data_IF_905269970140
#
_entry.id   IF_905269970140
#
_cell.length_a   1.000
_cell.length_b   1.000
_cell.length_c   1.000
_cell.angle_alpha   90.00
_cell.angle_beta   90.00
_cell.angle_gamma   90.00
#
_symmetry.space_group_name_H-M   'P 1'
#
loop_
_entity.id
_entity.type
_entity.pdbx_description
1 polymer ?
#
# COMPACT_ATOMS: atom_id res chain seq x y z
N UNK A 1 53.63 -53.34 -33.39
CA UNK A 1 51.95 -53.36 -33.10
C UNK A 1 52.62 -54.86 -31.87
N UNK A 2 51.80 -54.50 -30.79
CA UNK A 2 52.01 -55.54 -29.86
C UNK A 2 51.64 -57.08 -29.62
N UNK A 3 52.38 -57.94 -29.24
CA UNK A 3 51.81 -59.18 -28.64
C UNK A 3 51.75 -59.31 -26.79
N UNK A 4 50.27 -59.89 -26.94
CA UNK A 4 50.23 -61.21 -25.56
C UNK A 4 49.94 -60.59 -24.37
N UNK A 5 48.71 -61.25 -23.59
CA UNK A 5 48.73 -62.00 -22.79
C UNK A 5 48.65 -61.89 -21.04
N UNK A 6 47.54 -62.65 -20.57
CA UNK A 6 47.50 -63.34 -18.94
C UNK A 6 46.97 -62.48 -18.08
N UNK A 7 45.97 -62.64 -17.30
CA UNK A 7 45.76 -64.10 -16.00
C UNK A 7 46.25 -63.69 -14.76
N UNK A 8 44.85 -62.94 -13.54
CA UNK A 8 44.28 -63.91 -12.54
C UNK A 8 45.38 -64.23 -11.40
N UNK A 9 44.09 -63.70 -10.37
CA UNK A 9 44.47 -64.30 -8.99
C UNK A 9 43.48 -63.94 -7.95
N UNK A 10 43.19 -64.95 -6.85
CA UNK A 10 42.01 -64.52 -5.75
C UNK A 10 42.09 -64.73 -4.42
N UNK A 11 41.08 -64.39 -4.06
CA UNK A 11 41.52 -64.47 -2.70
C UNK A 11 41.72 -64.29 -1.06
N UNK A 12 40.80 -64.51 -0.03
CA UNK A 12 40.83 -63.94 1.30
C UNK A 12 42.02 -64.13 2.50
N UNK A 13 41.95 -63.22 2.72
CA UNK A 13 42.25 -63.56 4.55
C UNK A 13 41.97 -62.95 5.77
N UNK A 14 41.58 -63.18 7.04
CA UNK A 14 41.31 -62.81 8.08
C UNK A 14 42.23 -62.69 9.02
N UNK A 15 42.03 -61.70 9.61
CA UNK A 15 43.08 -61.81 11.24
C UNK A 15 42.59 -60.81 12.29
N UNK A 16 42.29 -60.96 13.33
CA UNK A 16 42.02 -59.98 14.80
C UNK A 16 43.29 -59.36 14.86
N UNK A 17 42.93 -58.22 15.75
CA UNK A 17 44.04 -57.46 16.52
C UNK A 17 43.10 -56.32 17.35
N UNK A 18 43.64 -56.13 18.77
CA UNK A 18 42.64 -55.90 20.53
C UNK A 18 43.38 -54.24 20.49
N UNK A 19 42.90 -53.58 21.46
CA UNK A 19 42.87 -52.85 22.38
C UNK A 19 42.08 -51.29 22.25
N UNK A 20 40.92 -51.13 22.80
CA UNK A 20 41.08 -50.86 24.15
C UNK A 20 41.14 -49.19 24.99
N UNK A 21 40.07 -48.18 24.74
CA UNK A 21 39.85 -47.18 25.61
C UNK A 21 39.81 -45.94 25.21
N UNK A 22 38.84 -45.04 24.64
CA UNK A 22 38.82 -44.15 25.40
C UNK A 22 36.72 -43.54 25.59
N UNK A 23 36.63 -43.78 26.38
CA UNK A 23 35.44 -42.47 27.00
C UNK A 23 34.82 -41.74 25.97
N UNK A 24 33.56 -42.46 25.68
CA UNK A 24 32.30 -41.28 25.13
C UNK A 24 32.12 -39.96 25.72
N UNK A 25 32.56 -38.90 25.22
CA UNK A 25 32.14 -37.37 25.46
C UNK A 25 31.09 -37.05 24.56
N UNK A 26 29.94 -36.88 24.92
CA UNK A 26 28.71 -36.03 24.21
C UNK A 26 29.22 -34.73 23.68
N UNK A 27 29.42 -34.77 22.39
CA UNK A 27 29.21 -33.51 21.80
C UNK A 27 27.80 -32.97 21.38
N UNK A 28 26.75 -32.48 22.18
CA UNK A 28 25.63 -32.28 22.10
C UNK A 28 26.19 -31.01 20.40
N UNK A 29 25.72 -31.31 19.27
CA UNK A 29 25.67 -30.16 18.40
C UNK A 29 24.22 -29.76 18.78
N UNK A 30 24.86 -28.24 19.63
CA UNK A 30 23.44 -27.38 19.35
C UNK A 30 23.47 -26.95 17.94
N UNK A 31 22.33 -27.50 17.37
CA UNK A 31 21.78 -27.08 16.43
C UNK A 31 20.91 -26.02 16.99
N UNK A 32 21.87 -24.60 15.97
CA UNK A 32 21.00 -23.09 16.17
C UNK A 32 19.77 -23.23 15.56
N UNK A 33 18.49 -23.81 16.10
CA UNK A 33 17.07 -23.18 15.33
C UNK A 33 17.33 -21.75 15.22
N UNK A 34 17.59 -20.99 13.92
CA UNK A 34 17.72 -20.29 13.44
C UNK A 34 15.95 -20.09 13.76
N UNK A 35 15.55 -19.32 14.90
CA UNK A 35 14.01 -19.32 15.11
C UNK A 35 14.19 -18.04 13.67
N UNK A 36 13.00 -18.97 12.46
CA UNK A 36 13.37 -17.53 11.63
C UNK A 36 12.03 -16.72 11.97
N UNK A 37 11.88 -15.35 12.34
CA UNK A 37 10.75 -14.22 12.92
C UNK A 37 9.76 -14.97 11.75
N UNK A 38 8.71 -15.02 11.70
CA UNK A 38 7.64 -15.40 10.99
C UNK A 38 7.43 -14.06 9.97
N UNK A 39 7.66 -14.35 8.60
CA UNK A 39 8.56 -13.70 7.49
C UNK A 39 7.99 -12.47 7.51
N UNK A 40 8.24 -11.77 7.82
CA UNK A 40 7.02 -10.24 7.72
C UNK A 40 6.30 -9.63 6.73
N UNK A 41 6.72 -10.51 5.79
CA UNK A 41 5.83 -10.73 4.37
C UNK A 41 4.60 -10.85 4.73
N UNK A 42 4.73 -12.26 4.79
CA UNK A 42 3.43 -13.11 5.29
C UNK A 42 2.49 -12.59 6.21
N UNK A 43 3.22 -12.49 7.43
CA UNK A 43 2.81 -12.04 8.82
C UNK A 43 1.57 -10.30 8.36
N UNK A 44 2.27 -9.49 7.71
CA UNK A 44 1.37 -7.89 6.59
C UNK A 44 0.31 -8.57 6.25
N UNK A 45 0.70 -9.50 5.56
CA UNK A 45 -0.26 -9.91 4.32
C UNK A 45 -1.89 -10.95 5.09
N UNK A 46 -1.60 -11.33 6.16
CA UNK A 46 -2.59 -12.11 6.78
C UNK A 46 -3.23 -10.77 7.49
N UNK A 47 -2.42 -10.17 8.18
CA UNK A 47 -2.91 -8.44 9.08
C UNK A 47 -4.26 -8.03 8.11
N UNK A 48 -3.75 -8.09 6.88
CA UNK A 48 -4.62 -6.88 5.79
C UNK A 48 -5.84 -7.26 5.35
N UNK A 49 -5.49 -8.78 4.84
CA UNK A 49 -6.89 -10.11 4.84
C UNK A 49 -7.83 -10.16 5.84
N UNK A 50 -7.42 -10.00 7.17
CA UNK A 50 -8.12 -10.13 8.18
C UNK A 50 -9.05 -8.83 8.57
N UNK A 51 -8.13 -7.97 7.95
CA UNK A 51 -9.19 -6.37 8.17
C UNK A 51 -9.65 -5.72 7.16
N UNK A 52 -10.92 -5.84 8.06
CA UNK A 52 -12.69 -5.30 7.21
C UNK A 52 -12.44 -3.78 7.09
N UNK A 53 -11.76 -3.22 5.83
CA UNK A 53 -11.89 -1.43 5.70
C UNK A 53 -13.77 -0.95 5.62
N UNK A 54 -13.38 -0.09 6.60
CA UNK A 54 -15.19 0.97 6.07
C UNK A 54 -14.51 1.91 4.79
N UNK A 55 -15.86 1.82 3.87
CA UNK A 55 -15.51 2.65 2.96
C UNK A 55 -16.23 3.66 3.47
N UNK A 56 -15.68 5.33 3.25
CA UNK A 56 -15.89 6.73 3.51
C UNK A 56 -16.57 6.99 2.37
N UNK A 57 -17.24 8.24 2.05
CA UNK A 57 -17.89 9.24 0.95
C UNK A 57 -16.77 9.24 0.17
N UNK A 58 -16.85 9.19 -1.13
CA UNK A 58 -15.88 10.00 -1.80
C UNK A 58 -16.14 11.47 -2.29
N UNK A 59 -14.78 11.75 -2.13
CA UNK A 59 -14.75 13.14 -2.52
C UNK A 59 -14.61 13.65 -4.08
N UNK A 60 -15.13 14.91 -4.31
CA UNK A 60 -14.88 14.75 -6.02
C UNK A 60 -13.75 14.85 -6.28
N UNK A 61 -13.26 14.35 -7.37
CA UNK A 61 -11.99 14.73 -7.84
C UNK A 61 -11.24 16.20 -8.30
N UNK A 62 -10.48 16.46 -7.61
CA UNK A 62 -9.66 17.68 -7.30
C UNK A 62 -9.58 18.68 -8.76
N UNK A 63 -9.53 17.70 -10.00
CA UNK A 63 -9.62 18.01 -11.31
C UNK A 63 -11.18 18.48 -11.94
N UNK A 64 -11.64 18.00 -11.03
CA UNK A 64 -13.18 18.44 -12.01
C UNK A 64 -13.35 20.05 -11.12
N UNK A 65 -13.86 20.70 -12.16
CA UNK A 65 -14.72 22.56 -12.30
C UNK A 65 -15.24 22.05 -10.64
N UNK A 66 -16.38 21.08 -10.05
CA UNK A 66 -17.33 21.33 -9.59
C UNK A 66 -16.31 21.07 -7.78
N UNK A 67 -15.32 20.55 -8.01
CA UNK A 67 -14.94 20.18 -6.62
C UNK A 67 -14.43 21.09 -5.25
N UNK A 68 -14.56 22.30 -5.87
CA UNK A 68 -15.02 23.30 -4.53
C UNK A 68 -16.24 23.85 -3.80
N UNK A 69 -17.21 23.21 -5.34
CA UNK A 69 -18.41 23.74 -4.90
C UNK A 69 -19.56 22.54 -3.66
N UNK A 70 -19.47 23.44 -2.30
CA UNK A 70 -20.41 23.16 -1.01
C UNK A 70 -21.62 22.45 -1.43
N UNK A 71 -22.52 22.54 -2.29
CA UNK A 71 -23.36 22.35 -3.28
C UNK A 71 -23.30 20.85 -4.32
N UNK A 72 -21.87 20.43 -4.29
CA UNK A 72 -21.69 19.31 -4.76
C UNK A 72 -21.31 17.70 -4.51
N UNK A 73 -21.69 16.74 -4.44
CA UNK A 73 -21.44 15.30 -3.59
C UNK A 73 -21.28 14.05 -4.76
N UNK A 74 -20.23 13.62 -4.58
CA UNK A 74 -20.44 11.94 -5.56
C UNK A 74 -22.13 11.34 -4.31
N UNK A 75 -22.14 10.98 -5.81
CA UNK A 75 -23.93 10.05 -5.41
C UNK A 75 -23.22 8.58 -5.08
N UNK A 76 -23.64 8.09 -3.91
CA UNK A 76 -23.82 7.03 -3.08
C UNK A 76 -22.57 6.25 -3.53
N UNK A 77 -22.13 5.07 -4.39
CA UNK A 77 -21.28 4.35 -4.56
C UNK A 77 -20.26 4.91 -5.30
N UNK A 78 -21.10 5.66 -6.56
CA UNK A 78 -20.74 5.80 -8.12
C UNK A 78 -19.66 6.67 -8.15
N UNK A 79 -18.38 6.20 -7.48
CA UNK A 79 -17.16 6.38 -7.79
C UNK A 79 -16.00 5.13 -8.33
N UNK A 80 -15.68 5.69 -9.39
CA UNK A 80 -14.77 4.30 -9.58
C UNK A 80 -13.40 4.82 -9.54
N UNK A 81 -11.71 4.54 -9.19
CA UNK A 81 -10.66 4.17 -10.17
C UNK A 81 -10.35 3.01 -10.57
N UNK A 82 -10.04 3.38 -12.13
CA UNK A 82 -9.30 2.22 -12.96
C UNK A 82 -8.12 2.56 -13.10
N UNK A 83 -7.46 1.12 -13.40
CA UNK A 83 -5.83 1.22 -13.75
C UNK A 83 -5.47 0.18 -15.10
N UNK A 84 -4.80 0.06 -15.99
CA UNK A 84 -4.31 -0.76 -16.90
C UNK A 84 -2.86 -0.21 -17.14
N UNK A 85 -2.11 -1.18 -16.78
CA UNK A 85 -0.86 -1.35 -17.51
C UNK A 85 -0.67 -2.57 -18.31
N UNK A 86 0.48 -2.79 -19.56
CA UNK A 86 0.69 -3.21 -20.21
C UNK A 86 1.92 -3.01 -20.67
N UNK A 87 3.43 -3.36 -20.46
CA UNK A 87 4.50 -3.40 -20.52
C UNK A 87 4.62 -3.26 -22.28
N UNK A 88 4.70 -4.31 -22.95
CA UNK A 88 4.36 -4.76 -24.26
C UNK A 88 3.84 -3.98 -24.76
N UNK A 89 3.25 -2.97 -25.01
CA UNK A 89 2.84 -1.44 -25.67
C UNK A 89 2.89 -0.72 -24.49
N UNK A 90 3.43 -0.33 -23.84
CA UNK A 90 4.23 0.70 -23.01
C UNK A 90 2.91 1.80 -22.65
N UNK A 91 1.91 0.40 -22.34
CA UNK A 91 0.60 0.85 -21.90
C UNK A 91 0.54 1.22 -20.38
N UNK A 92 0.61 2.58 -19.78
CA UNK A 92 0.24 2.88 -18.14
C UNK A 92 -0.91 3.57 -17.66
N UNK A 93 -1.85 3.39 -17.96
CA UNK A 93 -3.42 4.16 -17.99
C UNK A 93 -4.35 3.99 -17.09
N UNK A 94 -5.01 5.55 -16.51
CA UNK A 94 -5.84 5.41 -15.37
C UNK A 94 -7.05 5.41 -15.72
N UNK A 95 -8.05 5.31 -15.48
CA UNK A 95 -9.68 6.23 -15.78
C UNK A 95 -10.29 6.29 -14.56
N UNK A 96 -11.01 7.52 -14.15
CA UNK A 96 -11.89 7.82 -12.98
C UNK A 96 -13.00 7.94 -13.78
N UNK A 97 -14.16 7.53 -13.13
CA UNK A 97 -15.57 7.92 -13.16
C UNK A 97 -16.30 8.42 -11.92
N UNK A 98 -16.62 9.24 -12.13
CA UNK A 98 -17.50 9.46 -10.54
C UNK A 98 -19.56 10.34 -11.08
N UNK A 99 -20.02 9.90 -10.58
CA UNK A 99 -21.46 10.59 -10.52
C UNK A 99 -21.64 11.40 -9.17
N UNK A 100 -21.94 12.63 -9.62
CA UNK A 100 -21.71 13.91 -8.92
C UNK A 100 -22.97 14.40 -8.80
N UNK A 101 -23.58 15.00 -7.44
CA UNK A 101 -25.09 16.02 -8.04
C UNK A 101 -24.98 16.80 -6.92
N UNK A 102 -25.87 17.69 -7.35
CA UNK A 102 -26.13 18.80 -6.49
C UNK A 102 -27.21 18.75 -5.16
N UNK A 103 -26.79 19.35 -4.14
CA UNK A 103 -27.49 18.88 -2.89
C UNK A 103 -28.87 20.05 -3.03
N UNK A 104 -28.84 20.92 -4.15
CA UNK A 104 -29.82 21.60 -3.97
C UNK A 104 -31.60 20.95 -4.44
N UNK A 105 -32.52 21.88 -3.67
CA UNK A 105 -33.75 21.36 -3.83
C UNK A 105 -34.56 21.04 -5.35
N UNK A 106 -33.81 21.06 -6.39
CA UNK A 106 -33.67 20.53 -7.76
C UNK A 106 -32.18 19.73 -7.96
N UNK A 107 -31.90 18.55 -7.80
CA UNK A 107 -30.92 17.89 -7.97
C UNK A 107 -30.38 18.08 -9.35
N UNK A 108 -29.37 18.62 -9.69
CA UNK A 108 -28.80 18.42 -11.04
C UNK A 108 -27.61 17.31 -11.34
N UNK A 109 -27.07 16.46 -12.15
CA UNK A 109 -26.45 15.76 -12.04
C UNK A 109 -25.50 15.24 -12.90
N UNK A 110 -24.37 15.06 -12.71
CA UNK A 110 -23.28 15.03 -13.73
C UNK A 110 -22.15 13.62 -13.65
N UNK A 111 -21.81 13.16 -15.00
CA UNK A 111 -21.02 12.22 -14.86
C UNK A 111 -19.63 12.82 -15.09
N UNK A 112 -18.76 12.41 -14.06
CA UNK A 112 -17.17 13.11 -14.63
C UNK A 112 -16.40 11.91 -15.19
N UNK A 113 -15.74 12.10 -16.04
CA UNK A 113 -14.90 11.24 -16.75
C UNK A 113 -13.14 11.70 -16.44
N UNK A 114 -12.52 11.13 -15.90
CA UNK A 114 -10.87 11.81 -16.07
C UNK A 114 -9.92 10.36 -16.67
N UNK A 115 -9.46 10.61 -17.71
CA UNK A 115 -8.17 9.77 -17.81
C UNK A 115 -6.81 10.26 -18.34
N UNK A 116 -6.02 9.21 -19.02
CA UNK A 116 -4.73 9.46 -19.31
C UNK A 116 -3.15 8.85 -18.73
N UNK A 117 -2.34 9.22 -18.79
CA UNK A 117 -1.23 8.50 -18.23
C UNK A 117 -1.28 8.43 -16.86
N UNK A 118 -0.80 7.53 -16.42
CA UNK A 118 -0.50 7.53 -14.86
C UNK A 118 0.62 8.52 -14.58
N UNK A 119 0.16 9.35 -13.37
CA UNK A 119 1.67 10.42 -13.04
C UNK A 119 1.02 11.54 -13.91
N UNK A 120 0.39 11.61 -14.94
CA UNK A 120 -0.28 12.92 -15.80
C UNK A 120 -1.46 13.09 -15.42
N UNK A 121 -2.14 14.39 -15.37
CA UNK A 121 -3.25 14.77 -14.81
C UNK A 121 -4.23 14.46 -16.63
N UNK A 122 -4.09 14.12 -17.56
CA UNK A 122 -4.58 13.43 -18.05
C UNK A 122 -5.74 14.21 -18.83
N UNK A 123 -6.63 14.39 -19.65
CA UNK A 123 -8.15 14.66 -20.57
C UNK A 123 -8.95 14.46 -19.43
N UNK A 124 -10.12 15.39 -19.43
CA UNK A 124 -11.18 15.20 -18.68
C UNK A 124 -12.73 15.37 -19.79
N UNK A 125 -13.86 15.11 -18.83
CA UNK A 125 -14.73 15.38 -20.08
C UNK A 125 -16.34 15.12 -18.00
N UNK A 126 -17.24 16.59 -18.46
CA UNK A 126 -17.83 16.58 -17.22
C UNK A 126 -19.13 16.40 -18.03
N UNK A 127 -20.09 15.46 -18.40
CA UNK A 127 -21.76 15.18 -18.79
C UNK A 127 -22.73 16.05 -18.00
N UNK A 128 -23.28 16.78 -18.43
CA UNK A 128 -24.88 16.97 -17.47
C UNK A 128 -25.74 16.35 -18.25
N UNK A 129 -26.72 15.81 -16.72
CA UNK A 129 -27.64 15.27 -16.74
C UNK A 129 -29.36 16.35 -15.97
N UNK A 130 -29.70 16.01 -16.36
CA UNK A 130 -31.70 16.10 -15.62
C UNK A 130 -32.19 15.22 -14.83
N UNK A 131 -31.38 14.08 -14.79
CA UNK A 131 -32.41 13.05 -14.09
C UNK A 131 -31.05 12.17 -13.77
N UNK A 132 -31.61 11.67 -12.65
CA UNK A 132 -30.94 10.29 -12.44
C UNK A 132 -30.96 9.42 -12.57
N UNK A 133 -31.41 8.69 -13.29
CA UNK A 133 -31.45 7.47 -14.06
C UNK A 133 -30.42 7.41 -15.28
N UNK A 134 -31.10 8.71 -16.17
CA UNK A 134 -29.56 8.88 -17.01
C UNK A 134 -28.40 8.63 -16.83
N UNK A 135 -28.02 9.78 -15.87
CA UNK A 135 -26.74 9.51 -15.34
C UNK A 135 -26.23 8.14 -14.42
N UNK A 136 -26.59 7.65 -13.94
CA UNK A 136 -26.67 5.94 -13.29
C UNK A 136 -26.07 5.16 -14.78
N UNK A 137 -27.06 5.15 -15.67
CA UNK A 137 -26.89 4.64 -16.92
C UNK A 137 -25.63 4.93 -17.75
N UNK A 138 -25.51 6.06 -18.10
CA UNK A 138 -24.01 6.59 -18.77
C UNK A 138 -22.76 6.01 -17.49
N UNK A 139 -22.82 6.28 -16.27
CA UNK A 139 -21.83 5.77 -15.46
C UNK A 139 -21.52 4.35 -15.52
N UNK A 140 -22.34 3.35 -15.43
CA UNK A 140 -22.47 1.81 -15.92
C UNK A 140 -22.20 1.37 -16.97
N UNK A 141 -23.02 2.08 -18.00
CA UNK A 141 -22.14 1.98 -19.45
C UNK A 141 -20.71 2.05 -19.57
N UNK A 142 -20.15 3.28 -19.30
CA UNK A 142 -18.66 3.41 -19.07
C UNK A 142 -18.03 2.48 -18.02
N UNK A 143 -18.46 2.45 -17.00
CA UNK A 143 -17.99 1.65 -15.87
C UNK A 143 -17.87 -0.07 -17.00
N UNK A 144 -18.41 -0.93 -17.35
CA UNK A 144 -18.81 -2.20 -18.83
C UNK A 144 -17.83 -1.84 -19.53
N UNK A 145 -18.19 -0.28 -20.40
CA UNK A 145 -17.07 -1.03 -21.80
C UNK A 145 -15.33 -0.82 -21.41
N UNK A 146 -15.60 -0.02 -20.09
CA UNK A 146 -14.02 -0.04 -19.78
C UNK A 146 -13.55 -1.34 -19.41
N UNK A 147 -14.27 -2.23 -18.30
CA UNK A 147 -13.68 -3.09 -17.84
C UNK A 147 -14.48 -4.79 -17.85
N UNK A 148 -15.67 -4.06 -18.99
CA UNK A 148 -16.11 -5.71 -19.13
C UNK A 148 -17.26 -6.08 -17.64
N UNK A 149 -16.84 -5.33 -16.71
CA UNK A 149 -17.68 -6.00 -15.65
C UNK A 149 -19.20 -4.93 -15.54
N UNK A 150 -20.20 -5.89 -14.85
CA UNK A 150 -21.65 -4.92 -14.52
C UNK A 150 -21.08 -3.96 -13.53
N UNK A 151 -21.57 -2.86 -13.14
CA UNK A 151 -21.14 -1.81 -12.11
C UNK A 151 -22.03 -2.49 -10.65
N UNK A 152 -23.05 -3.51 -10.77
CA UNK A 152 -23.63 -3.98 -9.74
C UNK A 152 -23.28 -5.09 -9.64
N UNK A 153 -22.57 -5.93 -10.01
CA UNK A 153 -21.71 -7.13 -10.17
C UNK A 153 -20.25 -6.81 -9.36
N UNK A 154 -20.19 -5.34 -8.89
CA UNK A 154 -18.58 -4.80 -9.08
C UNK A 154 -17.69 -5.71 -8.20
N UNK A 155 -18.34 -6.29 -6.65
CA UNK A 155 -17.89 -7.19 -5.92
C UNK A 155 -17.13 -7.87 -6.00
N UNK A 156 -17.68 -9.10 -7.39
CA UNK A 156 -17.29 -10.36 -8.07
C UNK A 156 -16.76 -9.80 -8.95
N UNK A 157 -15.49 -8.74 -9.21
CA UNK A 157 -15.02 -7.90 -10.13
C UNK A 157 -14.15 -8.95 -11.03
N UNK A 158 -13.94 -9.01 -12.09
CA UNK A 158 -12.93 -10.37 -12.86
C UNK A 158 -12.08 -9.36 -13.91
N UNK A 159 -10.68 -9.68 -13.66
CA UNK A 159 -9.88 -8.77 -14.31
C UNK A 159 -10.05 -9.28 -15.94
N UNK A 160 -9.92 -9.03 -17.19
CA UNK A 160 -9.88 -9.27 -18.54
C UNK A 160 -8.83 -8.95 -19.36
N UNK A 161 -8.36 -9.80 -20.31
CA UNK A 161 -6.86 -9.20 -20.84
C UNK A 161 -7.31 -7.86 -21.36
N UNK A 162 -6.42 -6.63 -21.74
CA UNK A 162 -6.30 -5.24 -22.56
C UNK A 162 -8.00 -4.89 -21.78
N UNK A 163 -8.33 -4.94 -21.02
CA UNK A 163 -9.17 -4.44 -20.52
C UNK A 163 -8.82 -3.23 -18.76
N UNK A 164 -9.49 -2.33 -18.46
CA UNK A 164 -9.06 -1.56 -16.87
C UNK A 164 -9.38 -2.73 -16.06
N UNK A 165 -8.85 -2.05 -14.57
CA UNK A 165 -8.91 -3.19 -13.30
C UNK A 165 -9.12 -2.08 -12.49
N UNK A 166 -10.15 -2.29 -11.96
CA UNK A 166 -11.35 -1.89 -10.76
C UNK A 166 -9.84 -1.60 -9.42
N UNK A 167 -9.50 -0.52 -9.01
CA UNK A 167 -8.44 -0.52 -7.60
C UNK A 167 -9.41 0.48 -6.76
N UNK A 168 -9.86 -0.54 -5.45
CA UNK A 168 -10.04 0.14 -4.27
C UNK A 168 -9.59 0.72 -3.32
N UNK A 169 -9.96 2.24 -3.61
CA UNK A 169 -9.71 3.31 -3.09
C UNK A 169 -10.54 3.17 -1.59
N UNK A 170 -9.91 3.48 -0.04
CA UNK A 170 -10.42 3.54 1.14
C UNK A 170 -10.35 5.21 0.63
N UNK A 171 -12.21 6.20 0.95
CA UNK A 171 -12.01 7.26 1.32
C UNK A 171 -12.34 7.53 3.26
N UNK A 172 -11.41 8.47 3.26
CA UNK A 172 -11.66 8.70 4.87
C UNK A 172 -13.22 9.85 4.93
N UNK A 173 -13.75 10.07 6.05
CA UNK A 173 -15.12 10.17 6.11
C UNK A 173 -15.27 11.79 6.71
N UNK A 174 -14.33 11.89 6.80
CA UNK A 174 -13.52 13.03 7.84
C UNK A 174 -13.64 14.47 6.78
N UNK A 175 -14.14 15.28 6.98
CA UNK A 175 -14.48 16.75 6.68
C UNK A 175 -13.39 17.49 7.32
N UNK A 176 -11.87 17.25 6.38
CA UNK A 176 -11.55 18.38 6.25
C UNK A 176 -10.37 18.37 5.36
N UNK A 177 -9.75 19.45 4.84
CA UNK A 177 -8.66 19.14 3.36
C UNK A 177 -7.44 18.69 4.09
N UNK A 178 -6.18 17.86 3.30
CA UNK A 178 -6.02 17.47 3.38
C UNK A 178 -4.05 18.45 3.13
N UNK A 179 -4.89 19.86 3.68
CA UNK A 179 -3.72 21.11 3.91
C UNK A 179 -3.40 20.72 5.40
N UNK A 180 -2.24 20.50 5.63
CA UNK A 180 -1.23 20.83 6.67
C UNK A 180 -2.46 20.52 7.98
N UNK A 181 -2.22 19.53 8.76
CA UNK A 181 -2.12 19.71 10.43
C UNK A 181 -1.25 20.84 11.00
N UNK A 182 -0.59 21.88 10.21
CA UNK A 182 -0.08 23.03 11.00
C UNK A 182 -1.43 24.24 11.27
N UNK A 183 -1.92 23.54 12.81
CA UNK A 183 -3.11 23.83 13.34
C UNK A 183 -2.76 25.54 13.10
N UNK A 184 -3.41 26.41 11.95
CA UNK A 184 -3.30 27.66 11.78
C UNK A 184 -4.09 28.10 12.41
N UNK A 185 -4.16 28.27 13.70
CA UNK A 185 -5.44 29.68 14.41
C UNK A 185 -5.41 31.09 13.82
N UNK A 186 -5.65 30.79 13.08
CA UNK A 186 -6.60 32.01 12.32
C UNK A 186 -8.02 31.96 12.25
N UNK A 187 -9.12 31.98 13.42
CA UNK A 187 -10.20 32.28 13.74
C UNK A 187 -10.95 32.77 12.49
N UNK A 188 -12.03 31.78 12.32
CA UNK A 188 -13.71 31.96 12.14
C UNK A 188 -14.43 30.78 12.90
N UNK A 189 -15.22 31.59 13.66
CA UNK A 189 -16.08 31.08 14.54
C UNK A 189 -16.17 29.69 15.65
N UNK A 190 -15.73 29.70 17.16
CA UNK A 190 -16.03 28.77 17.81
C UNK A 190 -14.92 29.10 19.04
N UNK A 191 -15.31 28.85 20.26
CA UNK A 191 -14.62 29.07 21.43
C UNK A 191 -13.57 28.68 21.26
N UNK A 192 -12.43 29.55 21.68
CA UNK A 192 -10.89 29.23 21.85
C UNK A 192 -10.54 27.76 22.57
N UNK A 193 -10.76 26.85 22.43
CA UNK A 193 -10.13 25.45 22.92
C UNK A 193 -8.35 25.53 23.53
N UNK A 194 -8.71 25.51 24.74
CA UNK A 194 -7.01 25.79 25.32
C UNK A 194 -6.26 24.34 25.03
N UNK A 195 -5.43 24.56 24.49
CA UNK A 195 -3.94 23.21 24.59
C UNK A 195 -3.39 23.55 25.88
N UNK A 196 -3.21 22.20 26.26
CA UNK A 196 -2.04 22.06 27.11
C UNK A 196 -1.02 21.90 26.64
N UNK A 197 0.32 22.68 27.52
CA UNK A 197 1.46 22.37 27.41
C UNK A 197 1.72 21.03 26.53
N UNK A 198 2.55 20.51 25.71
CA UNK A 198 3.60 18.95 26.12
C UNK A 198 4.14 18.62 27.17
N UNK A 199 3.76 17.47 27.32
CA UNK A 199 4.22 16.53 28.66
C UNK A 199 5.80 16.05 28.09
N UNK A 200 5.93 15.99 27.26
CA UNK A 200 7.09 14.94 26.60
C UNK A 200 8.72 15.72 26.90
N UNK A 201 10.02 15.27 27.07
CA UNK A 201 10.98 16.27 26.97
C UNK A 201 11.22 16.24 25.28
N UNK A 202 12.01 17.03 24.76
CA UNK A 202 12.49 18.06 23.71
C UNK A 202 13.27 17.21 23.05
N UNK A 203 14.16 16.19 23.49
CA UNK A 203 14.23 14.99 22.47
C UNK A 203 13.09 14.07 22.06
N UNK A 204 12.47 13.66 22.72
CA UNK A 204 10.92 13.02 22.54
C UNK A 204 10.10 13.54 21.77
N UNK A 205 9.94 15.24 21.66
CA UNK A 205 9.28 15.83 20.90
C UNK A 205 9.46 15.62 19.54
N UNK A 206 11.16 15.91 19.31
CA UNK A 206 11.63 15.66 18.15
C UNK A 206 11.35 14.62 17.35
N UNK A 207 11.61 13.30 18.23
CA UNK A 207 11.27 12.32 17.50
C UNK A 207 9.71 11.62 17.24
N UNK A 208 8.67 11.92 17.87
CA UNK A 208 7.71 11.58 17.72
C UNK A 208 7.13 12.98 16.49
N UNK A 209 7.77 13.70 16.42
CA UNK A 209 7.47 14.99 14.87
C UNK A 209 7.89 14.43 13.83
N UNK A 210 9.26 13.81 14.23
CA UNK A 210 9.92 12.73 13.34
C UNK A 210 9.26 11.73 12.43
N UNK A 211 8.76 11.02 13.50
CA UNK A 211 8.18 9.87 13.04
C UNK A 211 6.93 9.81 12.41
N UNK A 212 6.39 10.75 13.33
CA UNK A 212 4.75 11.02 12.25
C UNK A 212 4.78 12.30 11.35
N UNK A 213 5.62 12.45 10.76
CA UNK A 213 5.80 13.51 9.40
C UNK A 213 5.53 13.01 8.16
N UNK A 214 3.86 13.36 7.85
CA UNK A 214 3.51 13.24 6.73
C UNK A 214 4.37 13.23 5.61
N UNK A 215 5.82 14.45 5.53
CA UNK A 215 6.57 14.88 4.55
C UNK A 215 7.29 13.51 3.94
N UNK A 216 8.04 13.16 5.35
CA UNK A 216 8.76 11.90 5.00
C UNK A 216 8.30 10.60 4.72
N UNK A 217 6.75 10.41 4.88
CA UNK A 217 6.36 9.59 4.00
C UNK A 217 5.63 9.81 2.63
N UNK A 218 5.66 10.97 2.15
CA UNK A 218 5.30 11.50 0.89
C UNK A 218 6.53 11.25 0.11
N UNK A 219 7.64 11.54 0.60
CA UNK A 219 9.14 11.53 -0.08
C UNK A 219 9.59 10.23 -0.69
N UNK A 220 8.97 9.26 0.98
CA UNK A 220 9.34 7.75 0.88
C UNK A 220 8.55 7.33 -0.27
N UNK A 221 7.49 7.39 -0.75
CA UNK A 221 6.77 6.98 -1.61
C UNK A 221 7.07 7.63 -2.86
N UNK A 222 7.60 8.78 -3.16
CA UNK A 222 7.91 8.84 -4.14
C UNK A 222 8.88 8.30 -4.97
N UNK A 223 9.96 8.30 -4.04
CA UNK A 223 11.73 7.42 -3.78
C UNK A 223 11.15 5.62 -4.73
N UNK A 224 10.00 5.10 -4.27
CA UNK A 224 9.29 4.29 -4.64
C UNK A 224 8.91 4.38 -6.14
N UNK A 225 8.69 5.44 -6.42
CA UNK A 225 7.76 5.77 -7.86
C UNK A 225 6.36 5.27 -7.86
N UNK A 226 5.63 5.65 -6.76
CA UNK A 226 4.20 5.51 -6.44
C UNK A 226 3.68 7.00 -6.83
N UNK A 227 2.45 7.06 -7.60
CA UNK A 227 2.04 7.90 -7.63
C UNK A 227 1.06 8.71 -7.01
N UNK A 228 1.97 9.45 -5.94
CA UNK A 228 1.24 10.75 -4.57
C UNK A 228 0.32 11.18 -5.01
N UNK A 229 -0.04 11.86 -6.20
CA UNK A 229 -1.13 12.33 -6.55
C UNK A 229 -2.76 11.70 -6.82
N UNK A 230 -2.55 10.70 -7.06
CA UNK A 230 -3.55 9.95 -7.57
C UNK A 230 -3.98 8.71 -5.91
N UNK A 231 -2.71 8.57 -5.55
CA UNK A 231 -2.47 7.39 -4.01
C UNK A 231 -2.24 8.62 -2.91
N UNK A 232 -3.17 9.98 -2.80
CA UNK A 232 -2.62 10.46 -1.28
C UNK A 232 -2.26 9.82 -0.24
N UNK A 233 -1.49 9.55 0.55
CA UNK A 233 -0.65 8.77 1.46
C UNK A 233 -2.08 7.66 2.19
N UNK A 234 -2.50 6.59 2.12
CA UNK A 234 -3.55 5.64 3.03
C UNK A 234 -4.84 5.87 1.78
N UNK A 235 -5.24 5.83 0.76
CA UNK A 235 -6.01 6.01 0.01
C UNK A 235 -5.83 4.19 -0.55
N UNK A 236 -4.97 3.81 -0.48
CA UNK A 236 -5.22 2.28 -1.19
C UNK A 236 -5.77 0.96 -0.09
N UNK A 237 -7.20 0.92 -0.18
CA UNK A 237 -7.33 -0.59 0.52
C UNK A 237 -6.71 -1.54 1.05
N UNK A 238 -6.85 -1.83 2.61
CA UNK A 238 -6.17 -3.57 2.89
C UNK A 238 -5.84 -4.34 1.63
N UNK A 239 -7.30 -4.33 1.55
CA UNK A 239 -8.13 -5.19 0.43
C UNK A 239 -6.73 -5.16 -0.83
N UNK A 240 -6.65 -3.99 -1.46
CA UNK A 240 -5.55 -3.72 -2.61
C UNK A 240 -4.10 -3.98 -2.15
N UNK A 241 -3.71 -3.38 -1.17
CA UNK A 241 -2.30 -4.10 -0.77
C UNK A 241 -2.21 -5.18 -0.85
N UNK A 242 -3.37 -6.32 -0.13
CA UNK A 242 -3.04 -7.60 -0.40
C UNK A 242 -3.19 -8.32 -1.70
N UNK A 243 -4.14 -7.67 -2.37
CA UNK A 243 -3.74 -8.34 -3.80
C UNK A 243 -2.60 -8.10 -4.64
N UNK A 244 -2.14 -7.02 -3.95
CA UNK A 244 -0.57 -6.67 -4.68
C UNK A 244 0.64 -7.63 -4.24
N UNK A 245 0.46 -8.03 -2.63
CA UNK A 245 1.36 -9.01 -2.36
C UNK A 245 0.87 -10.39 -3.21
N UNK A 246 0.25 -10.71 -3.26
CA UNK A 246 -0.56 -12.15 -4.26
C UNK A 246 0.30 -11.97 -5.74
N UNK A 247 -0.15 -10.91 -6.06
CA UNK A 247 0.94 -10.60 -7.28
C UNK A 247 2.24 -10.37 -7.29
N UNK A 248 2.86 -10.45 -6.24
CA UNK A 248 4.08 -10.23 -6.29
C UNK A 248 4.50 -12.22 -5.39
N UNK A 249 3.82 -12.83 -5.37
CA UNK A 249 3.83 -14.09 -4.77
C UNK A 249 4.07 -14.95 -6.16
N UNK A 250 3.08 -14.87 -6.96
CA UNK A 250 2.99 -15.38 -8.34
C UNK A 250 4.20 -14.93 -8.90
N UNK A 251 4.89 -13.60 -9.11
CA UNK A 251 5.87 -13.34 -10.10
C UNK A 251 6.84 -14.20 -9.47
N UNK A 252 7.38 -14.19 -8.25
CA UNK A 252 8.42 -14.80 -7.22
C UNK A 252 8.11 -16.47 -7.92
N UNK A 253 7.54 -17.14 -8.09
CA UNK A 253 6.83 -18.31 -8.34
C UNK A 253 7.36 -18.83 -10.00
N UNK A 254 7.08 -17.51 -10.65
CA UNK A 254 7.52 -17.22 -11.80
C UNK A 254 9.09 -17.33 -11.99
N UNK A 255 9.33 -16.89 -11.34
CA UNK A 255 11.23 -16.16 -11.34
C UNK A 255 11.25 -17.79 -10.56
N UNK A 256 11.15 -18.53 -10.14
CA UNK A 256 11.80 -19.80 -8.82
C UNK A 256 11.76 -21.14 -10.29
N UNK A 257 10.72 -20.71 -11.16
CA UNK A 257 10.08 -21.67 -12.22
C UNK A 257 10.96 -21.21 -13.64
N UNK A 258 11.92 -19.97 -13.29
CA UNK A 258 12.63 -19.83 -14.71
C UNK A 258 11.96 -19.30 -15.64
N UNK A 259 10.22 -18.68 -15.49
CA UNK A 259 9.39 -18.77 -16.47
C UNK A 259 10.85 -17.50 -18.12
N UNK A 260 9.82 -17.57 -18.92
CA UNK A 260 10.13 -16.95 -19.96
C UNK A 260 9.76 -15.02 -19.68
N UNK A 261 10.71 -14.67 -20.59
CA UNK A 261 10.46 -12.85 -20.43
C UNK A 261 8.73 -12.45 -20.43
N UNK A 262 8.21 -13.08 -21.56
CA UNK A 262 7.04 -12.73 -21.67
C UNK A 262 6.02 -12.97 -20.81
N UNK A 263 5.99 -14.16 -19.87
CA UNK A 263 5.31 -14.36 -19.05
C UNK A 263 5.43 -13.49 -17.50
N UNK A 264 6.65 -13.32 -17.50
CA UNK A 264 7.41 -11.82 -16.23
C UNK A 264 7.23 -10.75 -16.41
N UNK A 265 7.08 -10.38 -18.02
CA UNK A 265 6.16 -9.37 -18.37
C UNK A 265 4.52 -8.96 -18.23
N UNK A 266 3.86 -10.19 -18.45
CA UNK A 266 2.16 -10.07 -18.19
C UNK A 266 2.07 -9.68 -16.58
N UNK A 267 2.91 -10.92 -15.87
CA UNK A 267 2.78 -10.57 -14.57
C UNK A 267 3.03 -9.24 -13.66
N UNK A 268 4.15 -8.91 -14.26
CA UNK A 268 4.70 -7.21 -14.02
C UNK A 268 3.96 -6.27 -14.14
N UNK A 269 3.07 -6.62 -15.67
CA UNK A 269 1.98 -5.76 -15.60
C UNK A 269 0.72 -5.75 -15.01
N UNK A 270 0.88 -7.17 -14.75
CA UNK A 270 -0.43 -7.16 -13.42
C UNK A 270 0.08 -6.80 -12.32
N UNK A 271 0.92 -6.71 -11.71
CA UNK A 271 1.17 -5.96 -10.28
C UNK A 271 1.04 -4.37 -10.95
N UNK A 272 1.89 -3.94 -11.61
CA UNK A 272 1.84 -2.32 -12.03
C UNK A 272 0.00 -2.05 -12.28
N UNK A 273 -1.05 -2.81 -12.50
CA UNK A 273 -2.55 -2.74 -13.11
C UNK A 273 -3.11 -2.77 -11.89
N UNK A 274 -2.14 -3.51 -10.43
CA UNK A 274 -2.70 -3.63 -9.44
C UNK A 274 -2.15 -2.46 -8.24
N UNK A 275 -1.24 -1.80 -8.16
CA UNK A 275 0.04 -1.15 -7.72
C UNK A 275 -0.34 -0.18 -8.81
N UNK A 276 -0.78 0.79 -9.04
CA UNK A 276 -0.80 2.11 -9.97
C UNK A 276 0.99 3.04 -9.80
N UNK A 277 1.97 2.38 -10.43
CA UNK A 277 3.19 3.00 -10.27
C UNK A 277 3.17 4.35 -11.57
N UNK A 278 3.98 5.53 -10.85
CA UNK A 278 4.10 6.43 -12.30
C UNK A 278 6.43 6.17 -12.64
N UNK A 279 5.79 5.90 -14.00
CA UNK A 279 7.56 5.11 -14.75
C UNK A 279 7.33 6.54 -15.74
N UNK A 280 7.00 7.87 -15.54
CA UNK A 280 6.61 9.16 -16.39
C UNK A 280 6.60 8.66 -17.60
N UNK A 281 7.41 9.40 -18.90
CA UNK A 281 6.98 8.35 -20.53
C UNK A 281 7.69 7.37 -20.75
N UNK A 282 8.29 6.68 -19.48
CA UNK A 282 9.64 5.35 -20.00
C UNK A 282 8.09 4.38 -19.99
N UNK A 283 8.66 3.41 -20.36
CA UNK A 283 7.70 1.51 -20.49
C UNK A 283 8.18 1.12 -19.07
N UNK A 284 7.20 1.16 -18.14
CA UNK A 284 7.63 0.18 -16.74
C UNK A 284 8.42 -1.25 -16.90
N UNK A 285 8.79 -0.71 -16.01
CA UNK A 285 10.19 -2.17 -16.06
C UNK A 285 9.34 -3.46 -15.73
N UNK A 286 10.40 -4.74 -16.82
CA UNK A 286 9.76 -5.80 -16.58
C UNK A 286 10.63 -6.25 -14.93
N UNK A 287 9.65 -7.22 -13.79
CA UNK A 287 10.27 -7.42 -12.45
C UNK A 287 11.18 -8.89 -12.97
N UNK A 288 12.00 -8.93 -13.01
CA UNK A 288 12.87 -10.47 -13.97
C UNK A 288 14.17 -10.74 -12.62
N UNK A 289 14.76 -9.93 -12.11
CA UNK A 289 15.43 -10.25 -10.90
C UNK A 289 14.57 -10.33 -9.31
N UNK A 290 15.65 -11.07 -9.06
CA UNK A 290 15.24 -11.33 -7.10
C UNK A 290 15.18 -9.88 -6.46
N UNK A 291 16.71 -8.97 -6.57
CA UNK A 291 16.68 -7.73 -6.21
C UNK A 291 15.73 -7.12 -6.46
N UNK A 292 14.77 -6.85 -7.86
CA UNK A 292 13.73 -5.91 -8.14
C UNK A 292 12.35 -6.60 -7.52
N UNK A 293 12.23 -7.46 -7.24
CA UNK A 293 11.19 -8.38 -6.61
C UNK A 293 11.32 -8.12 -5.16
N UNK A 294 12.30 -8.05 -4.42
CA UNK A 294 12.67 -8.43 -3.24
C UNK A 294 12.09 -6.60 -2.78
N UNK A 295 12.93 -5.59 -3.76
CA UNK A 295 12.71 -3.96 -3.53
C UNK A 295 10.86 -4.21 -3.71
N UNK A 296 10.00 -4.41 -4.67
CA UNK A 296 8.78 -4.31 -4.59
C UNK A 296 7.85 -4.88 -3.81
N UNK A 297 8.34 -6.36 -2.70
CA UNK A 297 8.54 -6.66 -1.64
C UNK A 297 8.22 -5.47 -0.65
N UNK A 298 9.10 -5.03 -0.51
CA UNK A 298 9.82 -4.08 1.27
C UNK A 298 9.16 -2.49 0.29
N UNK A 299 8.65 -2.05 -0.77
CA UNK A 299 7.52 -1.07 -0.61
C UNK A 299 6.48 -1.38 -0.43
N UNK A 300 5.87 -2.78 -0.55
CA UNK A 300 4.10 -3.34 -0.11
C UNK A 300 4.54 -2.84 1.22
N UNK A 301 5.48 -3.50 1.80
CA UNK A 301 5.34 -3.51 3.50
C UNK A 301 5.41 -1.76 4.10
N UNK A 302 6.07 -0.78 3.58
CA UNK A 302 5.97 0.50 3.57
C UNK A 302 4.51 0.61 3.74
N UNK A 303 3.44 0.81 2.50
CA UNK A 303 2.48 0.46 1.97
C UNK A 303 1.33 -0.21 3.56
N UNK A 304 1.91 -0.76 3.75
CA UNK A 304 1.30 -1.29 4.65
C UNK A 304 0.90 -0.96 6.28
N UNK A 305 2.35 -0.06 6.62
CA UNK A 305 2.95 0.35 7.54
C UNK A 305 2.37 2.09 7.60
N UNK A 306 2.57 2.75 6.59
CA UNK A 306 1.43 3.91 6.20
C UNK A 306 0.42 3.42 6.57
N UNK A 307 -0.56 2.89 6.04
CA UNK A 307 -2.01 2.93 5.73
C UNK A 307 -2.48 2.43 7.28
N UNK A 308 -1.40 1.14 8.29
CA UNK A 308 -1.91 1.21 9.81
C UNK A 308 -1.61 2.70 10.33
N UNK A 309 -0.30 3.15 10.13
CA UNK A 309 -0.13 4.77 10.86
C UNK A 309 -1.38 5.67 10.55
N UNK A 310 -1.69 5.82 9.39
CA UNK A 310 -2.96 6.50 8.97
C UNK A 310 -4.26 6.37 10.09
N UNK A 311 -4.70 5.07 9.98
CA UNK A 311 -5.42 3.87 10.19
C UNK A 311 -5.43 4.83 11.98
N UNK A 312 -4.25 4.75 12.83
CA UNK A 312 -4.15 4.93 14.06
C UNK A 312 -4.14 6.68 14.34
N UNK A 313 -3.89 7.46 13.25
CA UNK A 313 -3.80 8.92 13.12
C UNK A 313 -5.72 9.53 12.96
N UNK A 314 -6.25 8.64 11.88
CA UNK A 314 -7.48 8.48 11.63
C UNK A 314 -8.85 8.35 13.04
N UNK A 315 -8.59 7.48 14.10
CA UNK A 315 -8.93 7.19 15.04
C UNK A 315 -8.66 8.21 16.38
N UNK A 316 -7.61 8.68 16.52
CA UNK A 316 -7.28 10.15 17.18
C UNK A 316 -8.30 11.36 16.67
N UNK A 317 -8.68 11.57 15.74
CA UNK A 317 -9.66 12.74 15.93
C UNK A 317 -11.60 12.49 16.02
N UNK A 318 -11.85 11.24 15.80
CA UNK A 318 -12.64 10.88 16.65
C UNK A 318 -12.93 11.05 18.09
N UNK A 319 -11.95 10.39 18.41
CA UNK A 319 -11.78 10.84 20.51
C UNK A 319 -11.96 12.11 20.88
N UNK A 320 -11.47 13.01 19.87
CA UNK A 320 -11.11 14.39 20.29
C UNK A 320 -12.41 15.06 19.50
N UNK A 321 -13.40 14.64 19.15
CA UNK A 321 -14.55 15.37 19.32
C UNK A 321 -15.83 15.10 20.02
N UNK A 322 -15.59 13.87 20.79
CA UNK A 322 -16.56 13.85 22.19
C UNK A 322 -15.84 14.70 23.76
N UNK A 323 -16.02 15.21 24.28
CA UNK A 323 -16.14 15.97 25.11
C UNK A 323 -14.76 16.06 25.95
N UNK A 324 -14.28 17.38 25.95
CA UNK A 324 -13.43 18.19 26.93
C UNK A 324 -12.97 19.52 26.42
N UNK A 325 -12.99 20.23 27.64
CA UNK A 325 -12.81 21.56 27.49
C UNK A 325 -11.35 22.19 27.85
N UNK A 326 -10.37 21.35 27.32
CA UNK A 326 -9.16 21.48 27.31
C UNK A 326 -8.67 20.38 26.42
N UNK A 327 -7.91 20.62 25.27
CA UNK A 327 -7.39 19.26 24.28
C UNK A 327 -5.80 19.17 24.62
N UNK A 328 -5.06 17.98 24.52
CA UNK A 328 -4.21 17.44 24.95
C UNK A 328 -2.91 18.10 23.90
N UNK A 329 -1.98 18.17 24.33
CA UNK A 329 -0.99 18.52 22.75
C UNK A 329 -0.79 17.71 21.81
N UNK A 330 -1.31 17.91 20.44
CA UNK A 330 -0.89 17.04 19.69
C UNK A 330 0.28 15.65 19.58
N UNK A 331 1.51 16.26 20.17
CA UNK A 331 2.49 15.20 20.28
C UNK A 331 2.15 14.41 21.64
N UNK A 332 1.54 14.91 22.45
CA UNK A 332 1.69 13.41 23.57
C UNK A 332 0.20 12.78 23.08
N UNK A 333 -0.66 13.32 22.33
CA UNK A 333 -1.45 12.30 21.44
C UNK A 333 -0.60 10.88 20.53
N UNK A 334 0.03 11.31 20.01
CA UNK A 334 1.05 10.92 18.98
C UNK A 334 1.61 9.83 19.67
N UNK A 335 2.67 10.20 20.57
CA UNK A 335 3.22 9.55 21.95
C UNK A 335 2.53 8.53 22.47
N UNK A 336 1.75 8.53 22.64
CA UNK A 336 0.17 7.54 23.37
C UNK A 336 0.22 6.72 22.51
N UNK A 337 -0.36 6.85 20.70
CA UNK A 337 -0.18 5.58 20.13
C UNK A 337 0.61 4.86 19.94
N UNK A 338 2.10 5.19 20.22
CA UNK A 338 3.05 4.14 19.78
C UNK A 338 3.06 2.95 20.82
N UNK A 339 2.19 3.30 22.57
CA UNK A 339 1.80 2.04 23.67
C UNK A 339 3.44 2.04 24.11
N UNK A 340 4.45 2.69 23.54
CA UNK A 340 5.28 1.98 24.08
C UNK A 340 5.99 3.40 25.10
N UNK A 341 6.94 3.63 26.33
CA UNK A 341 7.50 3.90 27.32
C UNK A 341 9.10 4.48 26.14
N UNK A 342 9.24 6.03 26.10
CA UNK A 342 10.61 5.71 25.46
C UNK A 342 11.15 6.80 26.75
N UNK A 343 12.35 6.88 26.75
CA UNK A 343 13.56 7.60 27.93
C UNK A 343 15.01 7.69 26.66
N UNK A 344 15.39 8.95 27.19
CA UNK A 344 15.98 9.34 27.04
C UNK A 344 17.51 8.66 27.50
N UNK A 345 18.60 7.76 27.13
CA UNK A 345 19.68 7.60 27.72
C UNK A 345 20.45 8.60 27.88
N UNK A 346 21.16 8.22 29.02
CA UNK A 346 22.52 9.54 29.33
C UNK A 346 23.93 9.21 28.39
N UNK A 347 24.28 10.34 27.90
CA UNK A 347 25.28 10.17 27.03
C UNK A 347 26.70 9.58 28.03
N UNK A 348 26.51 9.82 29.10
CA UNK A 348 27.47 9.19 30.03
C UNK A 348 27.15 7.57 30.62
N UNK A 349 26.10 7.33 30.64
CA UNK A 349 26.02 6.14 31.37
C UNK A 349 27.05 4.75 30.04
N UNK A 350 27.33 4.03 31.22
CA UNK A 350 27.68 2.67 30.33
C UNK A 350 27.10 1.78 29.19
N UNK A 351 25.79 1.63 29.34
CA UNK A 351 24.66 1.34 27.99
C UNK A 351 25.35 2.25 26.88
N UNK A 352 25.25 3.85 26.65
CA UNK A 352 25.70 4.65 26.12
C UNK A 352 26.65 4.19 25.32
N UNK A 353 27.52 3.88 25.95
CA UNK A 353 29.24 3.72 25.32
C UNK A 353 29.06 2.78 24.43
N UNK A 354 28.61 1.69 24.60
CA UNK A 354 27.94 0.17 24.65
C UNK A 354 27.56 -0.12 23.05
N UNK A 355 26.49 1.17 22.84
CA UNK A 355 25.65 1.02 21.55
C UNK A 355 26.86 2.13 20.85
#
# INVERSE_FOLDING_TARGET
MAPKRKAATQAKSSAKGKRSKVKEEVKEEEQEEVIKAPDRFQSAVQALKAATGKKGKAKIDASCSLSGQSNMEVHEDYDCMLNQTNIGHNNNKFYIIQLIHSTDKKPTYYCWNRWGRVGEVGQSKLTPFSALDPAKKDFEKKFKDKTKNNWSERENFTAHPGKYTMIEVEHDDDEEDGDEAVVKVDSVDGLPKKIRPCSLDKPTQDLVSLIFSSDMFKDAMQTMNLDIKKMPLGKLSKAQIAKGFEALEELQAALERKANKSALSELSSRFYTIIPHNFGRQTPPVIDTQEVLQAKKDMLLVLADIELAQTLQADKVKQEEEEMAEVPHPLDVDYQLLKCHLSLLDTKSEEYKVI
#
